data_IF_192716770906
#
_entry.id   IF_192716770906
#
_cell.length_a   1.000
_cell.length_b   1.000
_cell.length_c   1.000
_cell.angle_alpha   90.00
_cell.angle_beta   90.00
_cell.angle_gamma   90.00
#
_symmetry.space_group_name_H-M   'P 1'
#
loop_
_entity.id
_entity.type
_entity.pdbx_description
1 polymer ?
#
# COMPACT_ATOMS: atom_id res chain seq x y z
N UNK A 1 6.48 -7.08 -15.44
CA UNK A 1 7.08 -6.27 -16.19
C UNK A 1 8.60 -5.90 -15.40
N UNK A 2 9.76 -6.43 -16.31
CA UNK A 2 11.12 -5.97 -15.45
C UNK A 2 11.37 -4.57 -15.94
N UNK A 3 11.32 -3.68 -14.86
CA UNK A 3 12.55 -2.26 -15.32
C UNK A 3 13.68 -1.97 -14.82
N UNK A 4 15.16 -1.00 -15.10
CA UNK A 4 16.14 -0.70 -15.02
C UNK A 4 16.63 0.32 -14.33
N UNK A 5 16.90 0.34 -13.20
CA UNK A 5 17.04 1.86 -12.31
C UNK A 5 18.14 2.03 -11.57
N UNK A 6 18.82 3.12 -11.51
CA UNK A 6 20.30 2.96 -10.83
C UNK A 6 19.69 2.96 -9.44
N UNK A 7 20.44 2.99 -8.14
CA UNK A 7 20.41 2.15 -7.03
C UNK A 7 21.01 3.92 -6.53
N UNK A 8 20.32 5.07 -5.87
CA UNK A 8 20.93 6.14 -4.98
C UNK A 8 21.39 5.94 -4.11
N UNK A 9 21.55 4.76 -3.03
CA UNK A 9 21.89 4.49 -2.05
C UNK A 9 21.04 5.02 -0.77
N UNK A 10 19.81 5.44 -0.95
CA UNK A 10 18.92 5.77 0.27
C UNK A 10 19.23 4.30 1.40
N UNK A 11 19.75 4.89 2.64
CA UNK A 11 19.74 4.13 4.05
C UNK A 11 18.71 3.54 4.39
N UNK A 12 18.00 4.57 4.39
CA UNK A 12 16.38 4.03 5.02
C UNK A 12 14.83 4.31 3.28
N UNK A 13 14.19 3.35 3.42
CA UNK A 13 13.01 3.60 2.84
C UNK A 13 11.42 3.25 3.20
N UNK A 14 11.05 4.13 3.22
CA UNK A 14 9.38 3.67 3.49
C UNK A 14 8.37 3.28 2.26
N UNK A 15 7.54 2.55 2.76
CA UNK A 15 6.92 2.99 1.40
C UNK A 15 5.39 2.84 2.03
N UNK A 16 4.45 2.82 0.86
CA UNK A 16 2.86 3.34 1.51
C UNK A 16 1.86 2.57 0.52
N UNK A 17 0.86 2.26 1.00
CA UNK A 17 -0.31 1.56 0.47
C UNK A 17 -2.07 1.97 1.07
N UNK A 18 -2.59 2.01 0.30
CA UNK A 18 -3.63 2.06 0.77
C UNK A 18 -5.22 0.93 0.59
N UNK A 19 -5.80 0.65 1.44
CA UNK A 19 -7.01 -0.24 1.39
C UNK A 19 -8.23 0.60 1.26
N UNK A 20 -9.04 0.54 0.04
CA UNK A 20 -10.59 1.37 0.13
C UNK A 20 -11.51 0.64 -0.44
N UNK A 21 -12.75 0.80 -0.32
CA UNK A 21 -14.09 0.39 -0.29
C UNK A 21 -14.59 0.47 -1.81
N UNK A 22 -13.73 1.31 -2.28
CA UNK A 22 -13.67 1.94 -3.97
C UNK A 22 -12.60 2.83 -4.77
N UNK A 23 -12.45 2.29 -5.90
CA UNK A 23 -11.14 3.08 -6.61
C UNK A 23 -11.20 4.62 -6.51
N UNK A 24 -12.56 4.83 -6.39
CA UNK A 24 -13.19 6.16 -6.71
C UNK A 24 -13.02 6.97 -4.98
N UNK A 25 -12.61 7.86 -5.09
CA UNK A 25 -12.75 9.01 -3.42
C UNK A 25 -14.21 9.42 -3.46
N UNK A 26 -15.29 9.33 -4.38
CA UNK A 26 -16.91 9.88 -4.24
C UNK A 26 -17.16 8.69 -3.96
N UNK A 27 -17.03 7.71 -4.40
CA UNK A 27 -17.77 6.16 -4.26
C UNK A 27 -17.31 5.62 -2.96
N UNK A 28 -16.46 5.90 -2.48
CA UNK A 28 -15.63 4.98 -1.64
C UNK A 28 -15.05 5.61 -0.34
N UNK A 29 -14.11 4.55 1.08
CA UNK A 29 -13.80 5.53 1.68
C UNK A 29 -12.59 4.54 1.90
N UNK A 30 -11.82 5.26 2.69
CA UNK A 30 -10.53 5.11 3.40
C UNK A 30 -10.91 3.75 4.29
N UNK A 31 -10.25 2.56 4.51
CA UNK A 31 -10.24 1.43 5.50
C UNK A 31 -9.40 1.76 5.92
N UNK A 32 -8.06 1.70 5.54
CA UNK A 32 -6.88 1.66 6.13
C UNK A 32 -5.72 2.36 5.25
N UNK A 33 -4.42 2.21 5.61
CA UNK A 33 -3.08 3.05 4.92
C UNK A 33 -2.03 2.09 5.97
N UNK A 34 -1.50 1.38 4.57
CA UNK A 34 -0.69 1.07 5.41
C UNK A 34 1.07 1.51 5.07
N UNK A 35 1.93 1.50 6.32
CA UNK A 35 3.22 2.43 5.83
C UNK A 35 4.36 0.98 6.18
N UNK A 36 5.60 0.76 5.53
CA UNK A 36 6.54 -0.06 6.32
C UNK A 36 7.57 1.00 6.03
N UNK A 37 8.44 0.24 7.00
CA UNK A 37 9.82 1.77 7.23
C UNK A 37 10.95 0.15 7.13
N UNK A 38 12.13 0.28 5.55
CA UNK A 38 13.25 -0.62 5.87
C UNK A 38 14.28 0.20 5.79
N UNK A 39 15.31 -0.29 6.94
CA UNK A 39 16.63 -0.07 7.08
C UNK A 39 17.40 -0.80 6.67
N UNK A 40 18.09 -0.76 5.79
CA UNK A 40 18.93 -1.54 4.80
C UNK A 40 20.29 -1.85 5.69
N UNK A 41 21.17 -1.15 6.72
CA UNK A 41 21.65 -1.20 7.13
C UNK A 41 21.50 -2.58 8.65
N UNK A 42 20.41 -1.83 9.09
CA UNK A 42 19.96 -3.41 9.88
C UNK A 42 19.36 -4.75 9.36
N UNK A 43 19.06 -4.40 8.06
CA UNK A 43 18.15 -5.45 7.71
C UNK A 43 16.79 -5.86 7.98
N UNK A 44 16.17 -4.39 8.58
CA UNK A 44 14.79 -4.38 9.73
C UNK A 44 13.64 -3.89 8.52
N UNK A 45 12.48 -4.77 9.07
CA UNK A 45 11.40 -4.20 8.15
C UNK A 45 10.29 -4.15 8.64
N UNK A 46 10.01 -2.64 9.53
CA UNK A 46 8.72 -2.77 10.09
C UNK A 46 7.77 -1.85 9.75
N UNK A 47 6.42 -2.80 9.93
CA UNK A 47 5.19 -2.46 9.66
C UNK A 47 4.62 -2.24 10.38
N UNK A 48 3.75 -0.54 9.81
CA UNK A 48 2.62 0.30 10.47
C UNK A 48 1.61 0.48 10.26
N UNK A 49 0.29 -0.16 10.13
CA UNK A 49 -0.74 -0.10 9.22
C UNK A 49 -2.09 0.31 10.30
N UNK A 50 -2.46 1.73 9.83
CA UNK A 50 -3.49 2.67 10.20
C UNK A 50 -4.97 1.97 9.73
N UNK A 51 -5.77 1.81 10.86
CA UNK A 51 -6.98 1.47 10.08
C UNK A 51 -7.80 2.32 11.10
N UNK A 52 -9.16 2.56 10.22
CA UNK A 52 -10.17 3.06 10.83
C UNK A 52 -10.76 2.72 12.34
N UNK A 53 -10.67 3.25 13.21
CA UNK A 53 -11.57 2.67 14.57
C UNK A 53 -12.44 3.91 15.09
N UNK A 54 -13.58 4.34 13.81
CA UNK A 54 -14.89 4.39 14.22
C UNK A 54 -15.13 5.79 12.67
N UNK A 55 -15.66 7.03 13.36
CA UNK A 55 -15.82 8.50 12.35
C UNK A 55 -14.73 8.62 12.73
N UNK A 56 -13.47 8.07 11.75
CA UNK A 56 -12.40 8.90 11.99
C UNK A 56 -11.37 8.76 10.60
N UNK A 57 -11.97 8.68 9.50
CA UNK A 57 -11.05 8.65 8.73
C UNK A 57 -9.89 9.87 8.11
N UNK A 58 -10.53 11.07 8.64
CA UNK A 58 -9.32 11.80 8.15
C UNK A 58 -8.12 11.58 8.92
N UNK A 59 -8.05 11.62 10.37
CA UNK A 59 -7.40 11.07 11.63
C UNK A 59 -6.62 9.99 11.01
N UNK A 60 -7.11 8.90 10.58
CA UNK A 60 -6.54 7.74 10.14
C UNK A 60 -5.46 8.20 9.09
N UNK A 61 -5.85 8.96 8.11
CA UNK A 61 -5.31 9.42 6.88
C UNK A 61 -3.73 10.68 7.13
N UNK A 62 -4.33 11.32 8.24
CA UNK A 62 -3.54 12.18 8.79
C UNK A 62 -2.42 11.29 9.68
N UNK A 63 -2.70 10.45 10.43
CA UNK A 63 -2.18 9.88 11.09
C UNK A 63 -0.63 8.94 10.75
N UNK A 64 -1.30 8.42 9.72
CA UNK A 64 -0.38 7.64 8.82
C UNK A 64 0.84 8.11 7.93
N UNK A 65 -0.09 9.50 6.96
CA UNK A 65 0.62 10.81 6.55
C UNK A 65 1.96 11.16 7.39
N UNK A 66 1.68 12.01 8.37
CA UNK A 66 2.64 12.16 9.70
C UNK A 66 3.61 11.02 10.19
N UNK A 67 3.11 10.03 9.97
CA UNK A 67 4.22 8.79 10.52
C UNK A 67 5.35 8.83 8.80
N UNK A 68 4.63 9.01 7.84
CA UNK A 68 5.56 9.05 6.78
C UNK A 68 6.80 10.04 6.90
N UNK A 69 6.35 11.21 7.19
CA UNK A 69 7.05 12.51 7.76
C UNK A 69 7.68 11.79 8.50
N UNK A 70 7.76 11.80 9.47
CA UNK A 70 7.97 11.93 11.11
C UNK A 70 9.59 10.21 11.20
N UNK A 71 9.04 8.67 10.51
CA UNK A 71 9.76 8.26 10.42
C UNK A 71 11.31 7.82 9.80
N UNK A 72 12.11 9.12 9.51
CA UNK A 72 13.04 9.44 9.21
C UNK A 72 13.74 8.83 7.84
N UNK A 73 12.89 7.94 6.92
CA UNK A 73 12.89 7.82 5.77
C UNK A 73 13.92 8.67 4.66
N UNK A 74 14.91 8.17 3.64
CA UNK A 74 15.34 8.91 3.02
C UNK A 74 14.92 9.37 2.06
N UNK A 75 13.52 8.18 1.46
CA UNK A 75 13.00 8.14 0.27
C UNK A 75 11.35 7.15 0.43
N UNK A 76 10.93 7.79 -0.08
CA UNK A 76 9.41 7.10 -0.26
C UNK A 76 9.10 6.53 -1.55
N UNK A 77 8.93 5.04 -1.34
CA UNK A 77 8.56 3.56 -2.57
C UNK A 77 6.66 3.39 -2.72
N UNK A 78 6.28 3.57 -3.37
CA UNK A 78 4.95 2.97 -3.64
C UNK A 78 4.77 2.35 -4.98
N UNK A 79 4.00 2.08 -5.42
CA UNK A 79 3.24 0.61 -6.83
C UNK A 79 2.03 1.93 -7.27
N UNK A 80 2.05 2.64 -8.10
CA UNK A 80 1.25 3.92 -8.72
C UNK A 80 0.39 4.73 -7.61
N UNK A 81 1.13 4.88 -6.62
CA UNK A 81 0.63 6.29 -5.30
C UNK A 81 0.73 8.01 -5.97
N UNK A 82 1.60 7.74 -6.92
CA UNK A 82 1.58 9.27 -6.92
C UNK A 82 0.26 9.79 -7.57
N UNK A 83 -0.36 8.92 -8.73
CA UNK A 83 -1.17 8.51 -9.82
C UNK A 83 -2.74 8.18 -8.76
N UNK A 84 -2.77 7.49 -7.96
CA UNK A 84 -3.56 6.70 -7.24
C UNK A 84 -3.85 7.18 -5.80
N UNK A 85 -2.81 6.60 -5.18
CA UNK A 85 -2.94 6.39 -3.57
C UNK A 85 -2.89 8.14 -3.03
N UNK A 86 -2.01 8.92 -3.17
CA UNK A 86 -1.98 10.51 -2.89
C UNK A 86 -3.31 10.97 -3.31
N UNK A 87 -3.44 11.02 -4.67
CA UNK A 87 -4.62 11.31 -5.35
C UNK A 87 -6.20 11.10 -4.94
N UNK A 88 -6.23 9.89 -4.39
CA UNK A 88 -7.53 9.43 -3.48
C UNK A 88 -7.59 9.64 -2.23
N UNK A 89 -6.59 9.91 -1.44
CA UNK A 89 -6.34 10.74 -0.19
C UNK A 89 -6.59 11.77 -0.13
N UNK A 90 -5.93 12.55 -0.89
CA UNK A 90 -6.39 14.10 -1.23
C UNK A 90 -8.10 14.68 -1.36
N UNK A 91 -8.53 13.22 -2.07
CA UNK A 91 -10.20 13.82 -2.83
C UNK A 91 -10.87 13.39 -1.32
N UNK A 92 -10.21 12.37 -0.73
CA UNK A 92 -11.11 11.80 0.62
C UNK A 92 -11.21 12.95 1.70
N UNK A 93 -9.57 13.60 1.81
CA UNK A 93 -9.52 14.48 2.86
C UNK A 93 -10.13 15.69 2.32
N UNK A 94 -10.40 16.27 0.98
CA UNK A 94 -10.94 17.51 0.84
C UNK A 94 -12.79 16.97 1.15
N UNK A 95 -13.48 15.66 0.75
CA UNK A 95 -14.71 15.53 0.68
C UNK A 95 -15.33 15.63 2.35
N UNK A 96 -14.07 14.98 3.10
CA UNK A 96 -14.12 15.08 4.47
C UNK A 96 -14.42 16.42 5.42
N UNK A 97 -13.83 17.40 4.69
CA UNK A 97 -13.64 18.84 5.25
C UNK A 97 -12.28 19.20 5.44
N UNK A 98 -11.62 17.86 5.64
CA UNK A 98 -10.29 17.94 6.40
C UNK A 98 -9.15 18.95 5.89
N UNK A 99 -7.91 19.00 6.40
CA UNK A 99 -6.86 19.83 6.50
C UNK A 99 -6.08 18.85 5.18
N UNK A 100 -5.69 19.18 4.31
CA UNK A 100 -4.84 18.29 3.56
C UNK A 100 -3.50 18.09 3.89
N UNK A 101 -3.28 17.07 4.51
CA UNK A 101 -2.28 16.50 4.73
C UNK A 101 -1.49 15.72 4.20
N UNK A 102 -1.74 15.68 2.95
CA UNK A 102 -0.94 15.15 1.58
C UNK A 102 -0.19 16.33 1.10
N UNK A 103 -0.31 17.38 0.99
CA UNK A 103 -0.06 18.50 0.51
C UNK A 103 1.59 19.09 1.67
N UNK A 104 0.88 18.47 2.75
CA UNK A 104 2.50 19.08 3.96
C UNK A 104 3.13 17.66 3.95
N UNK A 105 3.27 16.63 3.11
CA UNK A 105 4.27 15.78 3.43
C UNK A 105 5.73 16.32 2.44
N UNK A 106 6.72 16.09 3.12
CA UNK A 106 7.94 16.28 3.09
C UNK A 106 8.87 15.24 2.17
N UNK A 107 8.58 14.46 2.94
CA UNK A 107 9.45 12.94 2.36
C UNK A 107 10.09 12.89 1.15
N UNK A 108 10.97 13.12 0.71
CA UNK A 108 11.31 13.20 -1.05
C UNK A 108 12.50 12.78 -0.96
N UNK A 109 13.29 11.98 -2.05
CA UNK A 109 12.18 11.66 -3.16
C UNK A 109 10.81 10.86 -3.30
N UNK A 110 9.52 10.73 -3.74
CA UNK A 110 8.75 9.99 -4.04
C UNK A 110 9.33 8.95 -5.30
N UNK A 111 9.35 7.92 -5.14
CA UNK A 111 9.67 6.96 -6.12
C UNK A 111 8.35 5.86 -6.22
N UNK A 112 7.29 6.09 -7.32
CA UNK A 112 6.40 5.43 -7.90
C UNK A 112 7.27 4.56 -8.63
N UNK A 113 7.00 3.44 -8.67
CA UNK A 113 7.87 2.38 -9.26
C UNK A 113 7.31 1.99 -10.69
N UNK A 114 5.86 2.11 -10.55
CA UNK A 114 4.99 1.76 -11.35
C UNK A 114 5.32 3.25 -12.79
N UNK A 115 5.24 4.57 -12.51
CA UNK A 115 5.27 5.51 -12.99
C UNK A 115 6.29 5.34 -14.73
N UNK A 116 7.42 4.88 -14.41
CA UNK A 116 8.35 4.41 -15.50
C UNK A 116 8.14 3.66 -16.52
N UNK A 117 7.49 2.62 -15.81
CA UNK A 117 6.35 1.46 -16.46
C UNK A 117 5.62 1.41 -16.93
N UNK A 118 4.11 2.21 -17.22
CA UNK A 118 3.33 3.51 -17.70
C UNK A 118 3.93 3.92 -18.62
N UNK A 119 5.13 4.74 -18.32
CA UNK A 119 5.39 5.39 -19.37
C UNK A 119 6.06 4.95 -20.57
N UNK A 120 6.56 3.26 -20.32
CA UNK A 120 7.09 2.58 -21.72
C UNK A 120 5.85 2.47 -22.03
N UNK A 121 4.79 1.78 -21.46
CA UNK A 121 3.73 1.40 -21.81
C UNK A 121 2.45 2.09 -23.04
N UNK A 122 2.38 3.46 -22.00
CA UNK A 122 2.06 4.46 -22.80
C UNK A 122 2.65 5.13 -24.71
N UNK A 123 4.26 4.64 -24.58
CA UNK A 123 4.59 4.73 -25.64
C UNK A 123 4.66 3.40 -26.41
N UNK A 124 4.25 2.43 -25.84
CA UNK A 124 4.65 1.40 -26.95
C UNK A 124 3.45 0.97 -27.10
N UNK A 125 2.40 1.40 -26.19
CA UNK A 125 0.97 1.21 -26.58
C UNK A 125 0.29 -0.36 -26.07
N UNK A 126 0.92 -0.67 -24.95
CA UNK A 126 0.97 -2.38 -24.33
C UNK A 126 -0.24 -1.87 -23.43
N UNK A 127 -0.69 -3.43 -22.58
CA UNK A 127 -1.52 -2.38 -21.07
C UNK A 127 -0.53 -2.61 -20.22
N UNK A 128 -0.85 -1.44 -19.19
CA UNK A 128 -0.12 -1.23 -18.13
C UNK A 128 0.10 -2.56 -17.11
N UNK A 129 1.33 -2.64 -16.55
CA UNK A 129 1.44 -4.19 -15.71
C UNK A 129 0.71 -4.12 -14.62
N UNK A 130 0.25 -5.15 -14.00
CA UNK A 130 -0.09 -5.27 -12.26
C UNK A 130 1.35 -5.42 -11.75
N UNK A 131 0.86 -5.14 -10.25
CA UNK A 131 1.67 -5.44 -9.49
C UNK A 131 2.41 -7.21 -9.49
N UNK A 132 0.72 -7.37 -9.25
CA UNK A 132 1.57 -9.14 -9.88
C UNK A 132 2.49 -9.73 -11.05
N UNK A 133 2.04 -9.07 -12.20
CA UNK A 133 2.83 -9.10 -13.37
C UNK A 133 3.99 -9.01 -13.16
N UNK A 134 4.38 -7.32 -12.38
CA UNK A 134 5.90 -6.93 -11.79
C UNK A 134 6.71 -8.20 -11.06
N UNK A 135 6.27 -9.01 -9.86
CA UNK A 135 6.85 -9.73 -9.37
C UNK A 135 7.14 -11.24 -10.15
N UNK A 136 6.16 -11.18 -11.03
CA UNK A 136 6.17 -12.47 -11.57
C UNK A 136 7.27 -12.66 -12.79
N UNK A 137 7.76 -10.84 -13.03
CA UNK A 137 8.54 -10.81 -14.01
C UNK A 137 10.52 -10.84 -13.40
N UNK A 138 10.28 -10.99 -11.73
CA UNK A 138 11.61 -10.89 -11.56
C UNK A 138 11.49 -12.32 -10.24
N UNK A 139 11.03 -13.20 -10.40
CA UNK A 139 10.47 -14.55 -10.19
C UNK A 139 10.31 -14.35 -8.34
N UNK A 140 9.64 -13.65 -8.53
CA UNK A 140 8.85 -13.27 -6.97
C UNK A 140 7.48 -13.98 -7.27
N UNK A 141 7.26 -14.93 -5.87
CA UNK A 141 6.14 -15.58 -5.32
C UNK A 141 4.71 -14.46 -4.81
N UNK A 142 3.39 -14.98 -5.69
CA UNK A 142 2.74 -13.95 -5.45
C UNK A 142 2.35 -14.30 -4.26
N UNK A 143 2.02 -13.25 -3.01
CA UNK A 143 1.47 -13.54 -1.90
C UNK A 143 -0.45 -13.75 -2.37
N UNK A 144 -0.95 -14.64 -1.53
CA UNK A 144 -2.50 -15.03 -1.54
C UNK A 144 -2.86 -14.61 0.04
N UNK A 145 -3.42 -13.67 0.18
CA UNK A 145 -4.92 -13.61 1.07
C UNK A 145 -5.75 -14.18 0.76
N UNK A 146 -6.27 -14.80 1.48
CA UNK A 146 -7.63 -15.86 1.63
C UNK A 146 -8.51 -15.91 2.58
N UNK A 147 -9.52 -15.01 2.59
CA UNK A 147 -10.58 -14.82 3.30
C UNK A 147 -12.20 -15.25 3.07
N UNK A 148 -13.02 -16.41 3.57
CA UNK A 148 -14.16 -16.93 3.50
C UNK A 148 -14.01 -17.54 2.59
N UNK A 149 -12.72 -18.77 2.40
CA UNK A 149 -12.46 -19.51 1.29
C UNK A 149 -12.62 -18.68 -0.42
N UNK A 150 -12.24 -17.97 -0.03
CA UNK A 150 -11.62 -17.33 -1.64
C UNK A 150 -10.37 -16.55 -1.58
N UNK A 151 -9.76 -16.15 -2.18
CA UNK A 151 -8.39 -15.17 -2.61
C UNK A 151 -9.40 -13.71 -2.19
N UNK A 152 -9.01 -12.52 -1.45
CA UNK A 152 -9.00 -11.28 -1.68
C UNK A 152 -8.16 -10.70 -2.98
N UNK A 153 -9.22 -9.58 -3.62
CA UNK A 153 -8.11 -8.72 -4.38
C UNK A 153 -9.00 -7.35 -4.11
N UNK A 154 -8.78 -6.26 -4.82
CA UNK A 154 -9.05 -5.13 -4.80
C UNK A 154 -10.50 -5.23 -5.17
N UNK A 155 -11.22 -5.94 -6.41
CA UNK A 155 -12.65 -5.82 -6.16
C UNK A 155 -13.03 -6.13 -5.19
N UNK A 156 -12.73 -7.51 -4.20
CA UNK A 156 -13.72 -8.51 -3.41
C UNK A 156 -13.14 -7.57 -2.02
N UNK A 157 -12.25 -6.77 -1.61
CA UNK A 157 -11.54 -5.77 -0.59
C UNK A 157 -12.54 -4.80 -0.80
N UNK A 158 -12.92 -4.18 -1.86
CA UNK A 158 -13.81 -2.97 -1.87
C UNK A 158 -15.01 -3.33 -1.88
N UNK A 159 -15.75 -4.67 -2.34
CA UNK A 159 -17.34 -4.38 -2.18
C UNK A 159 -17.81 -5.30 -1.10
N UNK A 160 -16.59 -6.21 -0.46
CA UNK A 160 -16.80 -7.10 0.90
C UNK A 160 -15.80 -6.99 1.94
N UNK A 161 -14.83 -7.02 1.84
CA UNK A 161 -14.07 -6.81 3.16
C UNK A 161 -14.29 -5.57 3.71
N UNK A 162 -13.78 -4.43 3.48
CA UNK A 162 -14.10 -3.38 3.81
C UNK A 162 -15.09 -3.07 4.38
N UNK A 163 -16.28 -3.20 3.49
CA UNK A 163 -17.40 -2.76 4.19
C UNK A 163 -18.10 -3.38 5.25
N UNK A 164 -17.75 -4.89 4.98
CA UNK A 164 -17.35 -5.97 6.47
C UNK A 164 -16.72 -5.08 7.64
N UNK A 165 -15.65 -4.68 7.40
CA UNK A 165 -14.99 -4.14 7.89
C UNK A 165 -15.64 -2.74 9.24
N UNK A 166 -15.75 -2.16 7.89
CA UNK A 166 -16.57 -0.48 8.79
C UNK A 166 -17.97 -1.20 9.31
N UNK A 167 -18.50 -2.08 8.49
CA UNK A 167 -19.79 -2.20 9.54
C UNK A 167 -19.49 -2.75 10.88
N UNK A 168 -18.64 -3.63 10.70
CA UNK A 168 -18.24 -4.31 12.62
C UNK A 168 -17.56 -3.08 13.09
N UNK A 169 -16.97 -2.23 13.32
CA UNK A 169 -16.71 -0.85 14.06
C UNK A 169 -17.90 -0.33 14.23
N UNK A 170 -18.81 0.28 13.51
CA UNK A 170 -19.77 0.71 13.76
C UNK A 170 -21.04 0.04 14.41
N UNK A 171 -21.51 -1.30 14.30
CA UNK A 171 -21.50 -2.01 15.80
C UNK A 171 -21.25 -2.01 16.88
N UNK A 172 -19.88 -1.59 16.96
CA UNK A 172 -18.87 -1.85 17.76
C UNK A 172 -18.52 -3.33 18.29
N UNK A 173 -18.86 -4.33 17.02
CA UNK A 173 -18.29 -5.73 17.24
C UNK A 173 -17.10 -6.08 16.87
N UNK A 174 -15.95 -5.44 18.37
CA UNK A 174 -14.74 -5.54 18.48
C UNK A 174 -13.88 -7.35 18.31
N UNK A 175 -14.76 -8.15 18.34
CA UNK A 175 -14.06 -9.42 17.75
C UNK A 175 -14.19 -9.36 16.61
N UNK A 176 -14.75 -9.32 15.67
CA UNK A 176 -15.38 -9.52 14.40
C UNK A 176 -13.95 -8.68 13.74
N UNK A 177 -14.46 -6.54 14.02
CA UNK A 177 -13.33 -6.16 13.58
C UNK A 177 -11.90 -6.36 13.51
N UNK A 178 -11.10 -7.39 14.98
CA UNK A 178 -9.79 -7.63 14.99
C UNK A 178 -10.24 -8.57 13.94
N UNK A 179 -11.10 -9.93 13.87
CA UNK A 179 -10.90 -11.08 13.16
C UNK A 179 -10.55 -10.25 11.11
N UNK A 180 -11.13 -9.16 11.33
CA UNK A 180 -11.15 -8.93 9.40
C UNK A 180 -10.09 -7.86 9.97
N UNK A 181 -9.03 -6.89 11.11
CA UNK A 181 -8.43 -6.22 10.66
C UNK A 181 -6.93 -7.58 10.50
N UNK A 182 -6.60 -8.77 11.23
CA UNK A 182 -5.91 -9.73 10.96
C UNK A 182 -5.82 -9.75 9.18
N UNK A 183 -7.50 -10.00 8.47
CA UNK A 183 -7.16 -10.12 7.35
C UNK A 183 -6.32 -9.33 6.25
N UNK A 184 -6.91 -7.93 6.54
CA UNK A 184 -6.49 -6.51 6.14
C UNK A 184 -5.12 -6.52 6.59
N UNK A 185 -4.43 -6.88 7.64
CA UNK A 185 -3.11 -6.75 8.01
C UNK A 185 -2.11 -7.60 6.92
N UNK A 186 -2.74 -8.63 6.97
CA UNK A 186 -1.42 -9.67 5.70
C UNK A 186 -1.76 -9.28 4.46
N UNK A 187 -3.26 -8.66 3.68
CA UNK A 187 -3.40 -8.28 2.32
C UNK A 187 -2.33 -6.87 2.12
N UNK A 188 -2.46 -6.35 3.36
CA UNK A 188 -2.06 -4.23 3.02
C UNK A 188 -0.42 -4.91 2.97
N UNK A 189 -0.01 -5.85 4.29
CA UNK A 189 1.74 -6.01 4.32
C UNK A 189 2.28 -6.41 3.17
N UNK A 190 1.67 -7.30 2.28
CA UNK A 190 2.36 -8.30 1.15
C UNK A 190 2.33 -7.00 -0.03
N UNK A 191 1.53 -6.17 -0.07
CA UNK A 191 1.29 -5.10 -0.87
C UNK A 191 2.75 -3.99 -0.97
N UNK A 192 2.84 -3.87 0.53
CA UNK A 192 4.14 -3.04 1.17
C UNK A 192 5.75 -3.74 0.63
N UNK A 193 5.36 -4.70 0.88
CA UNK A 193 6.59 -5.73 0.40
C UNK A 193 6.83 -5.75 -0.62
N UNK A 194 5.77 -6.11 -1.77
CA UNK A 194 5.74 -5.81 -2.99
C UNK A 194 6.20 -4.62 -3.59
N UNK A 195 5.96 -3.51 -3.11
CA UNK A 195 6.52 -2.53 -3.74
C UNK A 195 7.69 -2.44 -3.63
N UNK A 196 8.55 -2.08 -2.43
CA UNK A 196 10.28 -2.67 -1.80
C UNK A 196 10.76 -3.83 -2.73
N UNK A 197 10.44 -4.80 -3.28
CA UNK A 197 10.67 -5.68 -3.67
C UNK A 197 10.74 -5.38 -5.38
N UNK A 198 9.75 -4.87 -5.35
CA UNK A 198 10.20 -4.12 -7.15
C UNK A 198 11.29 -3.54 -7.36
N UNK A 199 11.33 -2.25 -6.14
CA UNK A 199 11.98 -1.46 -6.21
C UNK A 199 13.74 -1.49 -6.08
N UNK A 200 13.85 -2.72 -5.34
CA UNK A 200 15.17 -3.36 -4.94
C UNK A 200 15.53 -3.92 -6.03
N UNK A 201 14.68 -4.75 -6.79
CA UNK A 201 15.12 -5.55 -8.25
C UNK A 201 15.37 -4.45 -9.55
N UNK A 202 14.78 -3.59 -9.54
CA UNK A 202 14.57 -2.50 -10.48
C UNK A 202 16.09 -1.60 -10.59
N UNK A 203 16.87 -1.81 -9.04
CA UNK A 203 17.95 -1.59 -8.52
C UNK A 203 19.01 -2.82 -9.00
N UNK A 204 18.80 -3.81 -9.12
CA UNK A 204 19.35 -5.12 -8.98
C UNK A 204 20.26 -5.07 -7.71
N UNK A 205 19.54 -5.18 -6.59
CA UNK A 205 19.95 -5.47 -5.40
C UNK A 205 18.93 -6.34 -4.79
N UNK A 206 19.69 -7.05 -3.99
CA UNK A 206 18.86 -8.62 -3.20
C UNK A 206 17.85 -8.16 -2.56
N UNK A 207 17.05 -8.27 -2.29
CA UNK A 207 16.14 -8.05 -0.92
C UNK A 207 15.27 -9.35 -0.89
N UNK A 208 15.38 -9.47 0.49
CA UNK A 208 14.41 -11.26 0.96
C UNK A 208 13.12 -10.90 1.83
N UNK A 209 12.09 -10.89 1.59
CA UNK A 209 10.96 -10.42 1.41
C UNK A 209 10.41 -11.52 2.30
N UNK A 210 9.53 -11.26 3.34
CA UNK A 210 8.75 -11.83 4.82
C UNK A 210 8.05 -12.83 3.81
N UNK A 211 6.95 -11.87 3.79
CA UNK A 211 5.03 -12.63 3.05
C UNK A 211 5.32 -12.51 1.52
N UNK A 212 5.87 -12.31 0.38
CA UNK A 212 6.05 -12.62 -0.57
C UNK A 212 5.79 -14.34 -0.87
N UNK A 213 5.17 -14.69 -1.49
CA UNK A 213 4.71 -16.31 -1.58
C UNK A 213 4.45 -16.77 -0.63
N UNK A 214 4.10 -16.13 0.68
CA UNK A 214 2.73 -16.47 1.65
C UNK A 214 1.47 -16.89 1.30
N UNK A 215 0.86 -18.10 1.62
CA UNK A 215 -0.80 -17.96 1.42
C UNK A 215 -1.38 -18.57 2.91
N UNK A 216 -2.24 -17.41 3.28
CA UNK A 216 -2.56 -17.58 4.38
C UNK A 216 -4.21 -17.48 4.44
N UNK A 217 -4.94 -18.21 5.14
CA UNK A 217 -6.51 -18.41 5.31
C UNK A 217 -6.77 -17.95 6.85
N UNK A 218 -8.19 -17.12 6.42
CA UNK A 218 -8.60 -16.68 7.35
C UNK A 218 -10.22 -16.61 7.51
#
# INVERSE_FOLDING_TARGET
>A
MQHDRDDDGYGTLATLDIETTHWKAAEGETVSVGVAVHDRDADELVYEPFHRAGDDEAETIADALGYVDDCGADALVSYNGSDFDFGFLKDRLYRLGADNAVDELTLEPHIDVFADRKAVCDRTGEKWPKLEECLASYDFEEPVTEWNGAPVTNTRFGEELGPAYLEAIAVGDGDRAASLRDVIDHYLVTDLEANLAIYYADCGVEFEPQFLGTRKAF
#
